data_IF_325910524562
#
_entry.id   IF_325910524562
#
_cell.length_a   1.000
_cell.length_b   1.000
_cell.length_c   1.000
_cell.angle_alpha   90.00
_cell.angle_beta   90.00
_cell.angle_gamma   90.00
#
_symmetry.space_group_name_H-M   'P 1'
#
loop_
_entity.id
_entity.type
_entity.pdbx_description
1 polymer ?
#
# COMPACT_ATOMS: atom_id res chain seq x y z
N UNK A 1 12.50 13.46 2.40
CA UNK A 1 14.08 13.40 1.97
C UNK A 1 13.92 11.85 3.07
N UNK A 2 13.95 10.88 1.58
CA UNK A 2 13.88 9.30 2.44
C UNK A 2 15.17 9.18 2.87
N UNK A 3 16.09 8.86 3.76
CA UNK A 3 17.01 8.44 4.36
C UNK A 3 18.11 7.23 3.31
N UNK A 4 19.19 7.83 2.98
CA UNK A 4 19.39 6.30 2.01
C UNK A 4 19.64 4.91 2.54
N UNK A 5 19.82 5.38 4.11
CA UNK A 5 20.18 3.80 5.13
C UNK A 5 18.59 2.82 4.59
N UNK A 6 17.50 3.96 4.62
CA UNK A 6 16.09 3.34 4.05
C UNK A 6 15.99 2.48 2.49
N UNK A 7 16.99 3.58 1.88
CA UNK A 7 17.03 2.70 0.23
C UNK A 7 17.96 1.29 0.40
N UNK A 8 18.75 1.24 1.30
CA UNK A 8 19.96 -0.25 1.32
C UNK A 8 18.97 -1.19 1.91
N UNK A 9 17.89 -1.17 2.22
CA UNK A 9 17.19 -2.03 3.07
C UNK A 9 16.14 -3.00 1.95
N UNK A 10 16.04 -2.20 0.64
CA UNK A 10 15.07 -2.79 -0.70
C UNK A 10 16.38 -4.13 -1.15
N UNK A 11 16.10 -4.96 -0.51
CA UNK A 11 17.05 -6.07 -0.87
C UNK A 11 16.12 -7.41 -1.63
N UNK A 12 16.39 -8.03 -2.94
CA UNK A 12 15.77 -8.70 -3.82
C UNK A 12 15.04 -10.07 -3.26
N UNK A 13 13.87 -10.71 -3.67
CA UNK A 13 13.31 -11.77 -2.99
C UNK A 13 11.94 -11.35 -2.44
N UNK A 14 10.92 -12.81 -3.17
CA UNK A 14 9.62 -12.86 -2.85
C UNK A 14 9.01 -13.13 -1.93
N UNK A 15 7.77 -12.47 -1.71
CA UNK A 15 6.69 -12.97 -0.45
C UNK A 15 7.01 -14.29 -0.10
N UNK A 16 6.63 -14.21 1.66
CA UNK A 16 7.99 -14.45 2.15
C UNK A 16 9.33 -13.76 2.15
N UNK A 17 9.76 -12.60 2.49
CA UNK A 17 10.41 -11.65 3.18
C UNK A 17 10.99 -11.68 3.83
N UNK A 18 12.56 -11.48 3.94
CA UNK A 18 13.23 -11.64 5.38
C UNK A 18 12.13 -12.49 6.58
N UNK A 19 11.71 -13.76 6.03
CA UNK A 19 11.13 -14.42 7.27
C UNK A 19 9.77 -13.68 7.98
N UNK A 20 9.03 -12.75 7.46
CA UNK A 20 8.31 -11.53 7.30
C UNK A 20 6.83 -11.65 6.50
N UNK A 21 5.85 -12.36 6.93
CA UNK A 21 4.55 -12.24 6.20
C UNK A 21 4.41 -10.64 5.73
N UNK A 22 3.99 -10.10 4.58
CA UNK A 22 4.12 -9.26 3.93
C UNK A 22 2.29 -8.66 3.34
N UNK A 23 1.42 -8.02 3.04
CA UNK A 23 0.73 -8.15 2.38
C UNK A 23 0.65 -8.76 1.11
N UNK A 24 -0.84 -9.16 0.66
CA UNK A 24 -0.71 -9.69 -0.66
C UNK A 24 -0.01 -8.98 -1.88
N UNK A 25 0.88 -9.48 -3.08
CA UNK A 25 1.72 -8.76 -4.13
C UNK A 25 2.75 -7.73 -3.16
N UNK A 26 3.33 -7.96 -2.14
CA UNK A 26 3.98 -7.37 -1.94
C UNK A 26 5.82 -6.88 -2.68
N UNK A 27 6.06 -6.43 -3.24
CA UNK A 27 7.22 -6.45 -4.28
C UNK A 27 8.56 -5.35 -3.57
N UNK A 28 9.41 -5.99 -3.96
CA UNK A 28 10.56 -4.32 -3.62
C UNK A 28 10.28 -2.88 -4.47
N UNK A 29 10.95 -2.25 -4.14
CA UNK A 29 11.21 -1.10 -5.44
C UNK A 29 11.64 -1.43 -6.68
N UNK A 30 12.52 -1.73 -6.44
CA UNK A 30 13.16 -2.21 -7.99
C UNK A 30 12.35 -3.18 -8.66
N UNK A 31 12.12 -3.54 -8.20
CA UNK A 31 10.89 -4.66 -9.06
C UNK A 31 9.42 -3.46 -9.60
N UNK A 32 9.07 -2.72 -8.87
CA UNK A 32 8.47 -1.95 -8.91
C UNK A 32 8.77 -0.69 -9.92
N UNK A 33 9.99 -0.31 -10.15
CA UNK A 33 10.51 0.42 -10.80
C UNK A 33 10.17 -0.32 -11.96
N UNK A 34 11.20 -1.60 -12.54
CA UNK A 34 11.08 -2.30 -13.56
C UNK A 34 9.59 -2.31 -14.37
N UNK A 35 8.57 -2.31 -13.29
CA UNK A 35 7.16 -2.30 -13.75
C UNK A 35 6.76 -1.02 -14.24
N UNK A 36 7.61 0.34 -14.20
CA UNK A 36 7.03 1.30 -14.30
C UNK A 36 5.97 2.31 -13.33
N UNK A 37 5.98 1.97 -12.18
CA UNK A 37 5.31 2.12 -10.93
C UNK A 37 6.10 3.43 -10.42
N UNK A 38 5.59 4.20 -10.00
CA UNK A 38 5.54 5.82 -9.52
C UNK A 38 5.11 5.27 -8.22
N UNK A 39 6.34 5.68 -7.06
CA UNK A 39 5.87 5.78 -5.62
C UNK A 39 5.30 6.86 -5.40
N UNK A 40 4.47 7.34 -4.62
CA UNK A 40 3.16 8.00 -4.30
C UNK A 40 3.98 7.79 -2.35
N UNK A 41 4.23 9.21 -1.84
CA UNK A 41 4.54 9.48 -0.71
C UNK A 41 3.81 10.77 -0.28
N UNK A 42 3.53 10.61 1.12
CA UNK A 42 2.52 11.96 1.41
C UNK A 42 3.22 13.56 1.26
N UNK A 43 4.47 13.33 1.46
CA UNK A 43 5.21 14.46 1.11
C UNK A 43 5.53 15.00 -0.02
N UNK A 44 5.01 13.59 -0.71
CA UNK A 44 5.45 14.04 -2.42
C UNK A 44 4.30 15.02 -3.24
N UNK A 45 3.08 13.98 -2.66
CA UNK A 45 1.68 14.24 -2.88
C UNK A 45 1.27 15.98 -2.39
N UNK A 46 1.83 15.79 -1.29
CA UNK A 46 1.46 17.44 -0.69
C UNK A 46 2.50 18.12 -1.35
N UNK A 47 3.51 18.52 -1.60
CA UNK A 47 4.22 19.03 -2.37
C UNK A 47 3.37 19.76 -3.89
N UNK A 48 3.15 18.26 -4.38
CA UNK A 48 2.12 18.49 -6.15
C UNK A 48 1.08 19.09 -5.83
N UNK A 49 0.41 18.97 -4.86
CA UNK A 49 -1.52 19.42 -4.51
C UNK A 49 -1.44 20.58 -3.82
N UNK A 50 -0.17 21.16 -3.24
CA UNK A 50 0.25 22.41 -2.13
C UNK A 50 -0.65 22.28 -0.82
N UNK A 51 -1.18 20.99 -0.62
CA UNK A 51 -1.66 20.97 0.90
C UNK A 51 -2.40 19.68 1.48
N UNK A 52 -2.45 19.38 2.68
CA UNK A 52 -3.34 18.12 2.78
C UNK A 52 -4.42 18.26 2.84
N UNK A 53 -4.96 16.95 1.91
CA UNK A 53 -6.48 16.47 1.56
C UNK A 53 -7.19 16.17 3.02
N UNK A 54 -8.06 16.22 3.93
CA UNK A 54 -8.80 15.82 4.93
C UNK A 54 -9.72 14.61 3.75
N UNK A 55 -9.89 13.19 4.44
CA UNK A 55 -10.63 12.34 3.52
C UNK A 55 -11.50 11.14 5.38
N UNK A 56 -12.45 10.67 4.86
CA UNK A 56 -13.08 9.67 5.65
C UNK A 56 -13.59 8.57 4.94
N UNK A 57 -13.03 7.72 5.29
CA UNK A 57 -13.03 6.23 4.10
C UNK A 57 -13.21 5.10 5.10
N UNK A 58 -13.58 3.74 4.49
CA UNK A 58 -13.93 2.67 5.42
C UNK A 58 -12.74 1.29 4.73
N UNK A 59 -12.15 1.11 5.72
CA UNK A 59 -11.46 -0.03 5.60
C UNK A 59 -11.78 -1.76 5.84
N UNK A 60 -11.99 -2.49 5.79
CA UNK A 60 -12.19 -3.82 5.85
C UNK A 60 -10.98 -4.92 5.77
N UNK A 61 -10.79 -5.34 7.25
CA UNK A 61 -9.56 -6.34 7.87
C UNK A 61 -10.72 -8.11 8.49
N UNK A 62 -9.67 -8.48 8.27
CA UNK A 62 -10.06 -9.80 9.00
C UNK A 62 -9.03 -9.80 10.81
N UNK A 63 -9.88 -10.44 11.65
CA UNK A 63 -9.03 -10.80 13.08
C UNK A 63 -7.54 -11.41 12.45
N UNK A 64 -7.06 -12.18 12.04
CA UNK A 64 -5.76 -12.24 11.72
C UNK A 64 -4.31 -11.57 11.15
N UNK A 65 -5.26 -9.92 10.81
CA UNK A 65 -4.48 -9.26 10.15
C UNK A 65 -4.71 -8.31 10.97
N UNK A 66 -5.29 -7.88 12.28
CA UNK A 66 -6.15 -7.19 12.97
C UNK A 66 -4.64 -6.10 13.38
N UNK A 67 -3.43 -6.87 14.09
CA UNK A 67 -2.46 -6.65 14.51
C UNK A 67 -1.57 -6.05 13.46
N UNK A 68 -1.58 -5.86 12.16
CA UNK A 68 -1.11 -4.97 11.51
C UNK A 68 -2.07 -3.19 11.31
N UNK A 69 -2.99 -3.21 11.72
CA UNK A 69 -3.49 -2.03 11.75
C UNK A 69 -2.60 -1.08 13.30
N UNK A 70 -2.08 -1.24 13.62
CA UNK A 70 -1.08 -0.16 14.82
C UNK A 70 0.05 0.24 13.58
N UNK A 71 0.56 -1.03 13.06
CA UNK A 71 1.43 -0.19 11.85
C UNK A 71 1.33 1.10 10.67
N UNK A 72 0.11 1.28 10.99
CA UNK A 72 -0.41 2.03 9.67
C UNK A 72 -0.99 3.47 10.59
N UNK A 73 -1.68 3.38 11.53
CA UNK A 73 -2.23 4.24 12.81
C UNK A 73 -1.20 5.26 12.78
N UNK A 74 -1.31 6.31 13.06
CA UNK A 74 -1.05 7.89 12.56
C UNK A 74 0.89 7.80 11.83
N UNK A 75 0.61 7.08 10.90
CA UNK A 75 1.70 6.78 10.46
C UNK A 75 1.74 7.48 8.78
N UNK A 76 3.16 7.60 8.11
CA UNK A 76 3.47 7.60 6.81
C UNK A 76 2.58 6.66 6.11
N UNK A 77 2.45 5.65 5.89
CA UNK A 77 2.18 4.49 5.46
C UNK A 77 0.66 4.77 5.33
N UNK A 78 0.46 4.39 3.88
CA UNK A 78 -1.30 4.75 3.63
C UNK A 78 -1.87 3.10 3.36
N UNK A 79 -3.39 3.47 3.65
CA UNK A 79 -4.57 2.40 3.92
C UNK A 79 -5.12 2.43 2.56
N UNK A 80 -5.51 1.12 2.30
CA UNK A 80 -6.54 1.33 0.76
C UNK A 80 -7.56 1.25 1.61
N UNK A 81 -8.22 2.16 1.12
CA UNK A 81 -9.92 2.33 1.52
C UNK A 81 -11.18 2.68 0.55
N UNK A 82 -11.94 2.44 0.75
CA UNK A 82 -13.41 2.79 0.07
C UNK A 82 -14.09 3.63 0.87
N UNK A 83 -15.39 4.23 0.00
CA UNK A 83 -16.51 4.91 0.27
C UNK A 83 -17.95 4.62 -0.58
N UNK A 84 -17.75 3.17 -1.27
CA UNK A 84 -18.84 3.52 -2.33
C UNK A 84 -17.94 1.69 -2.95
N UNK A 85 -19.28 1.03 -2.91
CA UNK A 85 -19.14 -0.33 -3.33
C UNK A 85 -20.36 -1.18 -3.55
N UNK A 86 -20.81 -1.78 -4.75
CA UNK A 86 -21.73 -2.62 -5.49
C UNK A 86 -22.49 -3.31 -4.28
N UNK A 87 -23.91 -3.11 -4.54
CA UNK A 87 -24.69 -4.23 -3.48
C UNK A 87 -23.90 -5.82 -3.84
N UNK A 88 -23.61 -6.36 -4.77
CA UNK A 88 -23.14 -7.69 -5.39
C UNK A 88 -21.44 -8.15 -4.47
N UNK A 89 -21.09 -6.72 -4.03
CA UNK A 89 -19.42 -6.94 -4.14
C UNK A 89 -19.64 -7.23 -2.18
N UNK A 90 -18.15 -7.91 -1.91
CA UNK A 90 -18.34 -8.94 -0.42
C UNK A 90 -18.35 -7.74 0.39
N UNK A 91 -17.75 -6.42 -0.16
CA UNK A 91 -17.54 -4.76 1.23
C UNK A 91 -19.01 -4.41 1.44
N UNK A 92 -19.77 -4.48 0.98
CA UNK A 92 -21.64 -4.45 0.75
C UNK A 92 -21.92 -5.66 2.14
N UNK A 93 -21.51 -6.40 2.19
CA UNK A 93 -21.46 -7.75 3.17
C UNK A 93 -20.80 -7.24 4.55
N UNK A 94 -19.85 -6.60 4.64
CA UNK A 94 -18.43 -6.13 5.74
C UNK A 94 -17.85 -7.61 5.26
N UNK A 95 -17.12 -8.55 3.80
CA UNK A 95 -16.99 -9.01 3.78
C UNK A 95 -15.32 -8.18 3.59
N UNK A 96 -13.72 -8.71 3.05
CA UNK A 96 -12.71 -7.88 2.83
C UNK A 96 -12.60 -8.89 1.21
N UNK A 97 -11.49 -7.63 0.47
CA UNK A 97 -11.56 -7.81 -1.25
C UNK A 97 -10.65 -9.28 -0.85
N UNK A 98 -9.48 -9.03 0.07
CA UNK A 98 -8.40 -10.44 0.19
C UNK A 98 -8.52 -10.97 1.16
N UNK A 99 -9.66 -10.95 1.78
CA UNK A 99 -9.45 -11.24 3.78
C UNK A 99 -10.87 -12.13 3.94
N UNK A 100 -11.31 -12.57 4.51
CA UNK A 100 -12.65 -13.09 5.12
C UNK A 100 -13.31 -11.60 5.84
N UNK A 101 -12.74 -10.47 5.56
CA UNK A 101 -13.35 -9.32 6.59
C UNK A 101 -14.21 -9.56 8.18
N UNK A 102 -15.16 -8.45 8.36
CA UNK A 102 -16.06 -8.35 9.43
C UNK A 102 -15.12 -7.56 10.73
N UNK A 103 -14.17 -7.23 10.17
CA UNK A 103 -13.78 -5.93 10.98
C UNK A 103 -13.61 -5.02 10.19
N UNK A 104 -14.61 -3.64 10.33
CA UNK A 104 -14.73 -2.16 9.71
C UNK A 104 -14.32 -0.88 10.46
N UNK A 105 -13.35 -0.40 9.72
CA UNK A 105 -12.95 0.75 10.42
C UNK A 105 -14.01 2.11 9.72
N UNK A 106 -13.91 2.78 10.54
CA UNK A 106 -14.07 4.05 9.92
C UNK A 106 -13.61 5.18 9.99
N UNK A 107 -11.99 5.58 9.06
CA UNK A 107 -10.80 6.64 9.36
C UNK A 107 -11.30 8.07 9.16
N UNK A 108 -10.46 8.38 9.43
CA UNK A 108 -10.41 10.22 8.98
C UNK A 108 -8.74 9.91 8.71
N UNK A 109 -8.31 10.91 7.90
CA UNK A 109 -7.16 10.62 7.35
C UNK A 109 -6.87 11.93 6.08
N UNK A 110 -5.82 11.71 5.37
CA UNK A 110 -4.88 12.85 4.03
C UNK A 110 -5.12 11.45 3.62
N UNK A 111 -5.59 11.89 2.09
CA UNK A 111 -5.82 11.62 0.97
C UNK A 111 -4.21 11.70 -0.18
N UNK A 112 -3.67 10.62 -0.17
CA UNK A 112 -2.68 10.11 -1.06
C UNK A 112 -2.73 10.16 -2.67
N UNK A 113 -3.76 9.44 -2.76
CA UNK A 113 -4.46 9.06 -4.19
C UNK A 113 -6.06 8.70 -3.98
N UNK A 114 -6.38 8.91 -5.03
CA UNK A 114 -8.13 8.02 -5.47
C UNK A 114 -8.46 7.80 -6.73
N UNK A 115 -9.41 6.75 -7.52
CA UNK A 115 -10.13 6.53 -7.97
C UNK A 115 -11.13 6.08 -8.26
N UNK A 116 -12.51 6.52 -9.10
CA UNK A 116 -13.78 5.62 -9.10
C UNK A 116 -13.60 3.94 -9.26
N UNK A 117 -12.50 3.30 -9.92
CA UNK A 117 -12.77 1.84 -9.84
C UNK A 117 -11.05 1.54 -8.95
N UNK A 118 -11.35 0.51 -8.20
CA UNK A 118 -9.64 0.06 -8.29
C UNK A 118 -8.89 -0.18 -9.19
N UNK A 119 -7.61 0.33 -8.44
CA UNK A 119 -6.51 0.60 -9.45
C UNK A 119 -4.90 0.18 -8.78
N UNK A 120 -4.98 -1.25 -8.32
CA UNK A 120 -3.80 -1.92 -8.49
C UNK A 120 -2.83 -1.54 -7.43
N UNK A 121 -2.89 -0.89 -6.38
CA UNK A 121 -2.07 -0.31 -5.80
C UNK A 121 -1.75 -1.04 -4.75
N UNK A 122 -0.56 -1.26 -4.61
CA UNK A 122 0.39 -1.90 -3.50
C UNK A 122 1.49 -1.14 -2.77
N UNK A 123 1.77 -1.78 -1.12
CA UNK A 123 2.78 -1.02 -0.37
C UNK A 123 3.83 -1.90 -1.00
N UNK A 124 5.09 -1.23 -0.82
CA UNK A 124 6.40 -2.18 -1.04
C UNK A 124 6.56 -2.37 0.89
N UNK A 125 7.81 -2.90 0.99
CA UNK A 125 8.56 -3.29 2.18
C UNK A 125 8.29 -2.04 3.25
N UNK A 126 8.54 -0.84 2.89
CA UNK A 126 8.76 -0.10 3.55
C UNK A 126 7.60 0.89 3.70
N UNK A 127 6.71 0.56 3.36
CA UNK A 127 4.97 1.30 3.44
C UNK A 127 4.97 2.28 2.23
N UNK A 128 5.59 2.90 1.00
CA UNK A 128 5.61 3.47 0.04
C UNK A 128 4.42 3.01 -0.96
N UNK A 129 3.53 3.58 -1.04
CA UNK A 129 2.24 2.83 -2.53
C UNK A 129 2.55 2.98 -3.85
N UNK A 130 2.69 2.27 -4.13
CA UNK A 130 3.64 1.74 -5.83
C UNK A 130 2.21 2.27 -6.79
N UNK A 131 2.01 2.80 -7.45
CA UNK A 131 0.65 3.29 -8.65
C UNK A 131 1.27 3.22 -10.08
N UNK A 132 0.61 2.74 -11.18
CA UNK A 132 1.14 2.68 -12.29
C UNK A 132 1.05 3.85 -12.81
N UNK A 133 1.91 4.07 -13.60
CA UNK A 133 2.27 5.23 -14.09
C UNK A 133 1.10 5.77 -15.02
N UNK A 134 0.80 4.93 -16.20
CA UNK A 134 -0.68 5.36 -16.73
C UNK A 134 -1.50 5.60 -15.70
N UNK A 135 -2.00 5.57 -14.33
CA UNK A 135 -2.83 5.80 -13.56
C UNK A 135 -2.01 7.73 -13.39
N UNK A 136 -0.82 7.84 -12.85
CA UNK A 136 -0.22 9.05 -12.65
C UNK A 136 -0.30 10.00 -14.22
N UNK A 137 -0.49 9.70 -14.90
CA UNK A 137 -0.03 10.40 -15.83
C UNK A 137 -1.40 11.06 -17.29
N UNK A 138 -1.92 9.72 -17.22
CA UNK A 138 -3.27 9.36 -18.41
C UNK A 138 -2.57 8.78 -19.59
N UNK A 139 -1.16 8.33 -19.38
CA UNK A 139 -0.70 7.71 -20.90
C UNK A 139 0.48 6.91 -20.73
N UNK A 140 1.02 5.72 -21.51
CA UNK A 140 2.13 5.26 -21.15
C UNK A 140 3.02 5.72 -21.44
N UNK A 141 3.51 6.78 -21.97
CA UNK A 141 4.50 7.06 -23.00
C UNK A 141 5.32 8.21 -22.11
N UNK A 142 4.80 8.83 -20.92
CA UNK A 142 5.32 10.00 -20.69
C UNK A 142 6.36 10.03 -19.52
N UNK A 143 5.90 8.51 -18.58
CA UNK A 143 7.14 7.74 -17.96
C UNK A 143 8.49 7.64 -18.39
N UNK A 144 8.12 6.43 -19.98
CA UNK A 144 9.37 6.04 -20.03
C UNK A 144 10.01 7.13 -21.01
N UNK A 145 9.47 7.97 -21.53
CA UNK A 145 10.07 9.61 -22.22
C UNK A 145 10.86 10.39 -20.99
N UNK A 146 10.32 10.33 -19.79
CA UNK A 146 11.13 10.97 -18.80
C UNK A 146 12.66 10.13 -18.34
N UNK A 147 12.19 9.34 -18.08
CA UNK A 147 13.67 8.04 -17.75
C UNK A 147 14.87 8.22 -18.92
N UNK A 148 14.12 7.92 -20.15
CA UNK A 148 15.22 8.36 -20.90
C UNK A 148 16.00 9.54 -21.13
N UNK A 149 15.18 10.82 -20.89
CA UNK A 149 15.69 12.16 -20.81
C UNK A 149 16.30 12.63 -20.08
N UNK A 150 15.94 11.40 -18.59
CA UNK A 150 17.25 11.54 -17.53
C UNK A 150 18.54 10.80 -17.59
N UNK A 151 18.54 10.25 -18.34
CA UNK A 151 20.03 9.57 -18.52
C UNK A 151 20.60 9.34 -17.66
N UNK A 152 20.07 8.20 -16.10
CA UNK A 152 20.46 7.81 -15.00
C UNK A 152 20.92 6.54 -15.22
N UNK A 153 21.69 5.94 -16.37
CA UNK A 153 22.69 4.69 -17.06
C UNK A 153 22.32 3.78 -15.78
N UNK A 154 20.36 3.60 -15.93
CA UNK A 154 20.11 1.91 -15.18
C UNK A 154 20.56 1.08 -16.01
N UNK A 155 20.93 1.17 -17.09
CA UNK A 155 21.36 -0.26 -18.30
C UNK A 155 22.76 -0.55 -17.94
N UNK A 156 23.46 0.43 -17.23
CA UNK A 156 25.05 -0.23 -16.69
C UNK A 156 24.74 -0.62 -15.74
N UNK A 157 24.03 0.12 -14.52
CA UNK A 157 23.91 -0.52 -13.31
C UNK A 157 23.56 -2.06 -13.16
N UNK A 158 22.40 -2.52 -14.09
CA UNK A 158 21.67 -3.60 -14.21
C UNK A 158 22.57 -4.54 -14.93
N UNK A 159 23.70 -4.57 -15.81
CA UNK A 159 25.31 -4.93 -16.37
C UNK A 159 25.87 -5.63 -15.01
N UNK A 160 26.28 -4.47 -14.43
CA UNK A 160 27.06 -4.74 -13.22
C UNK A 160 26.45 -5.42 -12.29
N UNK A 161 24.83 -5.44 -11.67
CA UNK A 161 24.34 -6.03 -10.70
C UNK A 161 24.35 -7.65 -11.63
N UNK A 162 24.20 -7.89 -12.50
CA UNK A 162 23.96 -9.26 -13.14
C UNK A 162 25.29 -9.60 -12.83
N UNK A 163 26.47 -8.98 -13.67
CA UNK A 163 27.97 -9.35 -13.51
C UNK A 163 28.36 -9.81 -11.99
N UNK A 164 27.69 -9.15 -11.06
CA UNK A 164 28.16 -8.96 -9.43
C UNK A 164 27.38 -10.80 -8.97
N UNK A 165 26.30 -11.12 -9.76
CA UNK A 165 25.81 -12.08 -8.86
C UNK A 165 26.40 -12.93 -9.98
N UNK A 166 26.64 -12.81 -11.26
CA UNK A 166 27.93 -14.10 -11.64
C UNK A 166 28.74 -14.38 -11.23
N UNK A 167 29.37 -13.66 -10.85
CA UNK A 167 30.58 -13.54 -10.05
C UNK A 167 30.45 -14.52 -8.84
N UNK A 168 29.64 -14.23 -8.04
CA UNK A 168 29.27 -14.92 -6.67
C UNK A 168 28.78 -16.22 -7.09
N UNK A 169 27.89 -16.65 -8.23
CA UNK A 169 27.63 -17.77 -8.86
C UNK A 169 28.58 -18.68 -8.89
N UNK A 170 29.95 -18.50 -9.53
CA UNK A 170 30.45 -18.97 -10.36
C UNK A 170 32.00 -19.44 -8.62
N UNK A 171 31.83 -18.52 -7.80
CA UNK A 171 32.17 -18.83 -6.32
C UNK A 171 31.91 -20.05 -5.88
N UNK A 172 30.34 -19.93 -5.97
CA UNK A 172 29.46 -21.07 -5.38
C UNK A 172 29.70 -22.56 -6.12
N UNK A 173 29.53 -22.34 -7.45
CA UNK A 173 30.26 -23.54 -8.59
C UNK A 173 30.99 -24.39 -8.54
N UNK A 174 32.56 -23.89 -7.30
CA UNK A 174 33.53 -24.38 -7.40
C UNK A 174 33.53 -25.03 -5.91
N UNK A 175 33.67 -26.28 -5.93
CA UNK A 175 33.84 -27.30 -5.04
C UNK A 175 33.93 -26.92 -3.90
N UNK A 176 33.28 -26.49 -2.41
CA UNK A 176 33.86 -25.83 -1.35
C UNK A 176 34.17 -24.48 -0.89
N UNK A 177 34.20 -23.22 -1.93
CA UNK A 177 34.49 -22.24 -1.89
C UNK A 177 33.32 -21.48 -0.94
N UNK A 178 32.34 -21.46 -1.15
CA UNK A 178 30.72 -21.18 -0.59
C UNK A 178 29.61 -21.86 -0.68
N UNK A 179 29.20 -21.99 0.54
CA UNK A 179 28.01 -22.12 0.87
C UNK A 179 26.75 -21.63 -0.27
N UNK A 180 25.62 -21.81 -0.23
CA UNK A 180 24.31 -21.66 -1.47
C UNK A 180 23.87 -20.34 -0.71
N UNK A 181 23.90 -20.27 0.57
CA UNK A 181 23.20 -18.79 1.39
C UNK A 181 24.36 -17.25 1.71
N UNK A 182 25.76 -18.12 1.63
CA UNK A 182 26.83 -17.68 1.61
C UNK A 182 27.42 -16.45 -0.05
N UNK A 183 27.34 -17.28 -0.99
CA UNK A 183 27.20 -16.63 -2.24
C UNK A 183 26.17 -15.31 -1.97
N UNK A 184 24.71 -16.24 -2.19
CA UNK A 184 23.92 -14.93 -2.30
C UNK A 184 24.20 -14.05 -0.90
N UNK A 185 24.29 -14.34 0.08
CA UNK A 185 24.92 -13.05 0.80
C UNK A 185 26.34 -11.97 -0.15
N UNK A 186 26.87 -12.60 -0.32
CA UNK A 186 28.78 -11.36 -0.66
C UNK A 186 27.74 -11.37 -2.82
N UNK A 187 26.90 -11.54 -2.76
CA UNK A 187 26.21 -10.59 -4.03
C UNK A 187 25.29 -9.43 -4.00
N UNK A 188 24.37 -9.85 -2.58
CA UNK A 188 23.37 -8.92 -2.07
C UNK A 188 24.06 -7.69 -1.32
N UNK A 189 25.54 -8.11 -0.73
CA UNK A 189 26.50 -6.89 -0.07
C UNK A 189 26.70 -6.31 -1.31
N UNK A 190 27.38 -6.41 -2.35
CA UNK A 190 28.07 -5.62 -3.59
C UNK A 190 26.87 -5.28 -4.40
N UNK A 191 25.69 -5.91 -4.80
CA UNK A 191 24.72 -5.26 -4.69
C UNK A 191 23.86 -3.86 -4.15
N UNK A 192 23.95 -4.06 -2.99
CA UNK A 192 23.19 -3.37 -2.21
C UNK A 192 23.15 -1.82 -2.77
N UNK A 193 24.59 -0.83 -2.42
CA UNK A 193 24.82 0.32 -2.82
C UNK A 193 24.74 0.56 -4.41
N UNK A 194 24.61 -0.16 -5.44
CA UNK A 194 24.11 0.03 -6.64
C UNK A 194 22.23 -0.25 -6.92
N UNK A 195 22.01 -0.77 -6.39
CA UNK A 195 20.14 -0.63 -6.28
C UNK A 195 20.12 0.26 -5.27
N UNK A 196 20.48 0.63 -4.48
CA UNK A 196 20.10 1.92 -3.48
C UNK A 196 20.31 3.37 -4.20
N UNK A 197 21.12 3.27 -5.00
CA UNK A 197 21.39 4.58 -6.07
C UNK A 197 20.42 4.58 -6.72
N UNK A 198 20.16 3.58 -7.96
CA UNK A 198 19.05 3.64 -8.80
C UNK A 198 17.60 3.97 -7.75
N UNK A 199 17.37 3.28 -6.83
CA UNK A 199 16.22 3.76 -6.53
C UNK A 199 15.83 4.93 -5.89
N UNK A 200 17.22 5.42 -5.34
CA UNK A 200 17.27 7.12 -4.97
C UNK A 200 16.58 7.83 -6.37
N UNK A 201 17.56 7.80 -7.20
CA UNK A 201 17.39 8.50 -8.90
C UNK A 201 15.71 8.29 -8.79
N UNK A 202 14.98 6.89 -9.35
CA UNK A 202 14.34 6.85 -9.59
C UNK A 202 13.02 7.62 -8.74
N UNK A 203 12.76 7.56 -7.46
CA UNK A 203 12.00 8.32 -6.40
C UNK A 203 12.20 9.83 -6.81
N UNK A 204 13.80 10.50 -6.89
CA UNK A 204 13.98 11.61 -7.37
C UNK A 204 13.49 12.23 -8.65
N UNK A 205 13.35 11.39 -9.76
CA UNK A 205 12.91 11.98 -10.75
C UNK A 205 11.25 11.50 -10.68
N UNK A 206 10.70 10.49 -10.14
CA UNK A 206 9.63 10.31 -9.94
C UNK A 206 8.79 11.53 -9.40
N UNK A 207 9.42 11.99 -7.89
CA UNK A 207 9.11 13.37 -7.65
C UNK A 207 8.76 14.52 -7.96
N UNK A 208 10.08 14.70 -9.07
CA UNK A 208 10.14 15.58 -9.89
C UNK A 208 8.95 15.89 -11.28
N UNK A 209 8.74 15.13 -11.45
CA UNK A 209 8.11 14.27 -12.52
C UNK A 209 6.45 14.58 -12.17
N UNK A 210 6.02 14.32 -10.61
CA UNK A 210 4.42 14.92 -10.17
C UNK A 210 4.67 16.20 -9.69
N UNK A 211 5.65 17.33 -9.45
CA UNK A 211 5.55 18.59 -9.34
C UNK A 211 5.39 19.04 -11.10
N UNK A 212 6.36 18.41 -11.98
CA UNK A 212 5.85 18.78 -13.57
C UNK A 212 4.90 19.11 -13.85
N UNK A 213 4.21 17.95 -13.56
CA UNK A 213 3.15 17.37 -14.42
C UNK A 213 2.08 17.17 -13.46
N UNK A 214 1.79 18.36 -12.35
CA UNK A 214 0.82 18.20 -11.12
C UNK A 214 -0.47 18.28 -11.41
N UNK A 215 -1.04 19.50 -12.76
CA UNK A 215 -2.39 19.39 -13.22
C UNK A 215 -2.60 17.85 -13.46
N UNK A 216 -1.83 16.80 -14.52
CA UNK A 216 -2.53 15.56 -14.74
C UNK A 216 -2.75 14.90 -13.31
N UNK A 217 -1.48 14.60 -12.31
CA UNK A 217 -1.86 14.09 -11.27
C UNK A 217 -2.65 14.44 -10.72
N UNK A 218 -3.53 15.64 -10.41
CA UNK A 218 -4.56 15.95 -9.92
C UNK A 218 -5.87 15.65 -10.35
N UNK A 219 -5.62 16.10 -12.03
CA UNK A 219 -6.97 15.44 -12.58
C UNK A 219 -7.17 13.73 -13.06
N UNK A 220 -6.06 13.04 -12.29
CA UNK A 220 -6.04 11.56 -12.55
C UNK A 220 -6.22 11.06 -11.14
N UNK A 221 -5.39 11.40 -10.13
CA UNK A 221 -5.62 10.79 -8.53
C UNK A 221 -6.39 11.67 -7.47
N UNK A 222 -6.04 13.01 -7.59
CA UNK A 222 -6.50 13.44 -6.63
C UNK A 222 -8.03 14.05 -6.48
N UNK A 223 -8.84 14.24 -7.78
CA UNK A 223 -9.78 14.62 -7.99
C UNK A 223 -10.64 14.25 -9.91
N UNK A 224 -10.29 13.17 -9.34
CA UNK A 224 -10.64 12.16 -11.04
C UNK A 224 -11.95 12.78 -11.76
N UNK A 225 -11.97 12.99 -12.58
CA UNK A 225 -13.32 13.59 -13.53
C UNK A 225 -14.05 12.28 -12.92
N UNK A 226 -15.60 12.77 -12.91
CA UNK A 226 -16.75 11.50 -12.50
C UNK A 226 -16.74 10.84 -13.70
N UNK A 227 -16.59 9.49 -13.62
CA UNK A 227 -16.76 8.24 -15.12
C UNK A 227 -18.04 8.38 -14.61
N UNK A 228 -18.53 7.71 -16.01
CA UNK A 228 -20.16 7.10 -15.96
C UNK A 228 -19.81 5.59 -15.70
N UNK A 229 -18.54 4.92 -15.50
CA UNK A 229 -18.31 3.70 -15.45
C UNK A 229 -17.88 3.77 -13.85
N UNK A 230 -18.72 3.48 -13.41
CA UNK A 230 -18.20 3.47 -11.56
C UNK A 230 -17.71 1.83 -11.52
N UNK A 231 -16.71 1.52 -10.67
CA UNK A 231 -16.47 0.22 -10.52
C UNK A 231 -17.10 -0.55 -9.82
N UNK A 232 -16.98 -1.63 -9.60
CA UNK A 232 -17.49 -3.01 -8.55
C UNK A 232 -17.29 -1.77 -6.96
N UNK A 233 -15.97 -0.97 -6.54
CA UNK A 233 -15.63 -0.43 -5.61
C UNK A 233 -14.84 0.83 -6.34
N UNK A 234 -15.03 2.00 -5.19
CA UNK A 234 -13.48 2.82 -5.23
C UNK A 234 -12.60 2.47 -4.80
N UNK A 235 -11.38 2.88 -4.92
CA UNK A 235 -10.32 3.10 -4.14
C UNK A 235 -10.04 4.57 -3.25
N UNK A 236 -9.59 4.48 -2.49
CA UNK A 236 -9.36 5.74 -1.81
C UNK A 236 -7.66 4.89 -0.87
N UNK A 237 -6.45 6.24 -1.01
CA UNK A 237 -5.41 5.77 -0.28
C UNK A 237 -5.16 6.93 0.67
N UNK A 238 -5.24 6.30 1.49
CA UNK A 238 -5.26 7.36 3.04
C UNK A 238 -3.91 7.04 3.76
N UNK A 239 -2.87 8.39 4.35
CA UNK A 239 -2.15 8.26 5.04
C UNK A 239 -2.83 8.92 6.49
N UNK A 240 -1.85 8.96 7.58
CA UNK A 240 -2.21 9.79 8.99
C UNK A 240 -3.39 9.12 9.17
N UNK A 241 -3.82 7.82 9.59
CA UNK A 241 -5.17 7.01 9.64
C UNK A 241 -5.25 7.19 11.16
N UNK A 242 -6.48 7.82 11.44
CA UNK A 242 -6.62 7.61 13.00
C UNK A 242 -8.36 7.23 12.66
N UNK A 243 -8.39 6.06 13.74
CA UNK A 243 -10.08 5.25 14.09
C UNK A 243 -11.12 6.51 14.81
N UNK A 244 -12.17 6.74 14.24
CA UNK A 244 -13.08 7.62 14.66
C UNK A 244 -14.01 6.02 15.11
N UNK A 245 -14.56 5.11 14.99
CA UNK A 245 -14.86 3.96 15.19
C UNK A 245 -15.30 2.80 14.04
N UNK A 246 -15.78 1.90 14.74
CA UNK A 246 -15.38 0.59 14.04
C UNK A 246 -16.79 0.04 14.19
N UNK A 247 -16.66 -0.99 13.02
CA UNK A 247 -18.14 -2.20 13.23
C UNK A 247 -17.19 -3.60 13.08
N UNK A 248 -17.81 -4.48 14.41
CA UNK A 248 -17.55 -5.78 13.95
C UNK A 248 -18.62 -6.67 13.68
N UNK A 249 -18.32 -7.54 12.64
CA UNK A 249 -19.37 -8.91 12.70
C UNK A 249 -19.74 -9.32 13.60
N UNK A 250 -20.98 -9.95 13.94
CA UNK A 250 -20.68 -10.98 14.72
C UNK A 250 -20.28 -12.35 14.82
N UNK A 251 -19.86 -12.60 13.74
CA UNK A 251 -19.28 -13.98 13.34
C UNK A 251 -17.68 -13.85 13.78
N UNK A 252 -17.45 -12.14 13.78
CA UNK A 252 -15.84 -12.08 14.25
C UNK A 252 -15.42 -12.49 15.55
N UNK A 253 -16.70 -11.62 16.42
CA UNK A 253 -16.60 -11.96 17.77
C UNK A 253 -17.21 -13.36 18.65
N UNK A 254 -17.88 -14.29 18.13
CA UNK A 254 -18.21 -15.72 18.04
C UNK A 254 -19.00 -15.30 19.19
N UNK A 255 -20.07 -16.89 19.51
CA UNK A 255 -20.45 -16.76 20.89
C UNK A 255 -20.03 -16.32 21.91
N UNK A 256 -20.10 -15.66 23.11
CA UNK A 256 -19.48 -15.20 24.38
C UNK A 256 -19.15 -15.93 24.88
N UNK A 257 -20.16 -17.74 25.26
CA UNK A 257 -20.15 -18.73 25.72
C UNK A 257 -18.75 -19.66 25.19
N UNK A 258 -18.41 -19.64 23.91
CA UNK A 258 -17.01 -20.32 23.42
C UNK A 258 -15.85 -19.30 23.71
N UNK A 259 -14.96 -19.44 24.41
CA UNK A 259 -13.71 -18.88 24.67
C UNK A 259 -13.03 -18.51 24.06
N UNK A 260 -13.14 -19.39 22.16
CA UNK A 260 -12.04 -19.04 21.16
C UNK A 260 -11.68 -17.71 20.95
N UNK A 261 -12.52 -16.61 21.10
CA UNK A 261 -11.53 -15.58 20.21
C UNK A 261 -11.31 -13.80 21.58
N UNK A 262 -10.43 -14.54 22.59
CA UNK A 262 -10.08 -13.41 23.61
C UNK A 262 -9.02 -12.73 23.00
N UNK A 263 -7.98 -13.13 22.56
CA UNK A 263 -7.37 -12.31 21.53
C UNK A 263 -7.52 -11.38 20.89
N UNK A 264 -8.42 -11.78 19.51
CA UNK A 264 -9.06 -10.78 18.73
C UNK A 264 -9.55 -9.37 20.09
N UNK A 265 -10.78 -10.24 20.25
CA UNK A 265 -11.54 -9.43 21.22
C UNK A 265 -10.76 -8.02 21.85
N UNK A 266 -9.61 -8.87 22.54
CA UNK A 266 -9.01 -7.91 23.45
C UNK A 266 -7.99 -6.74 22.25
N UNK A 267 -7.83 -6.79 20.73
CA UNK A 267 -6.76 -6.30 19.97
C UNK A 267 -7.93 -5.32 19.62
N UNK A 268 -9.38 -5.22 19.14
CA UNK A 268 -10.32 -4.59 18.93
C UNK A 268 -10.53 -3.97 20.26
N UNK A 269 -10.71 -4.26 21.43
CA UNK A 269 -10.64 -3.15 22.40
C UNK A 269 -9.95 -2.09 22.66
N UNK A 270 -8.48 -2.23 22.53
CA UNK A 270 -7.45 -1.84 22.44
C UNK A 270 -7.15 -1.00 21.17
N UNK A 271 -7.88 -1.13 19.94
CA UNK A 271 -7.72 -0.56 18.56
C UNK A 271 -9.33 0.61 19.55
N UNK A 272 -10.00 0.32 19.75
CA UNK A 272 -11.40 0.91 19.95
C UNK A 272 -11.19 2.09 20.89
N UNK A 273 -10.12 2.08 21.89
CA UNK A 273 -9.70 3.00 23.44
C UNK A 273 -9.03 3.92 22.86
N UNK A 274 -8.20 4.03 21.18
CA UNK A 274 -7.38 4.91 20.39
C UNK A 274 -8.44 5.92 19.38
N UNK A 275 -9.57 5.18 19.30
CA UNK A 275 -10.67 5.57 18.32
C UNK A 275 -11.10 7.32 19.11
N UNK A 276 -11.96 7.95 18.16
CA UNK A 276 -11.93 9.48 18.66
C UNK A 276 -13.93 9.43 19.08
N UNK A 277 -14.36 8.50 18.95
CA UNK A 277 -15.87 8.37 19.12
C UNK A 277 -16.31 7.88 20.79
N UNK A 278 -17.33 8.43 21.43
CA UNK A 278 -17.97 8.06 22.66
C UNK A 278 -18.36 6.18 22.89
N UNK A 279 -18.47 5.66 21.82
CA UNK A 279 -19.08 4.61 21.47
C UNK A 279 -18.13 4.04 20.32
N UNK A 280 -16.95 3.58 20.68
CA UNK A 280 -15.97 3.21 19.44
C UNK A 280 -16.36 1.83 18.62
N UNK A 281 -17.13 1.10 19.16
CA UNK A 281 -17.06 -0.05 18.60
C UNK A 281 -18.70 -0.35 18.60
N UNK A 282 -19.42 -0.74 17.59
CA UNK A 282 -20.62 -1.18 17.28
C UNK A 282 -20.38 -2.88 16.54
N UNK A 283 -21.70 -3.49 17.41
CA UNK A 283 -21.14 -4.81 17.01
C UNK A 283 -22.91 -5.25 15.99
N UNK A 284 -22.44 -6.21 14.80
CA UNK A 284 -23.93 -6.71 14.67
C UNK A 284 -24.08 -7.34 13.24
N UNK A 285 -25.07 -7.61 12.65
CA UNK A 285 -25.26 -8.58 11.55
C UNK A 285 -24.61 -7.27 10.02
N UNK A 286 -24.53 -7.99 8.68
CA UNK A 286 -24.60 -7.67 7.69
C UNK A 286 -25.72 -6.31 7.19
N UNK A 287 -26.86 -6.32 7.88
CA UNK A 287 -27.85 -5.41 7.84
C UNK A 287 -27.64 -4.32 8.93
N UNK A 288 -27.01 -4.55 9.68
CA UNK A 288 -26.89 -3.51 10.09
C UNK A 288 -25.58 -2.70 10.38
N UNK A 289 -24.75 -3.18 9.76
CA UNK A 289 -23.23 -2.72 9.10
C UNK A 289 -23.70 -2.18 7.93
N UNK A 290 -24.92 -2.22 6.79
CA UNK A 290 -24.73 -1.41 5.89
C UNK A 290 -25.59 -0.12 6.28
N UNK A 291 -26.32 -0.12 6.99
CA UNK A 291 -27.18 0.81 8.03
C UNK A 291 -26.13 2.14 8.99
N UNK A 292 -24.87 1.29 9.50
CA UNK A 292 -23.67 2.35 9.97
C UNK A 292 -22.77 2.91 9.13
N UNK A 293 -22.74 1.94 8.01
CA UNK A 293 -22.11 2.41 6.91
C UNK A 293 -22.90 3.58 5.94
N UNK A 294 -24.31 3.41 5.73
CA UNK A 294 -25.03 4.98 5.21
C UNK A 294 -25.13 5.65 6.03
N UNK A 295 -25.18 5.51 6.99
CA UNK A 295 -25.20 6.83 7.97
C UNK A 295 -23.50 7.82 8.18
N UNK A 296 -22.63 6.91 7.58
CA UNK A 296 -21.41 8.18 7.52
C UNK A 296 -21.21 8.36 6.69
N UNK A 297 -21.75 8.29 5.39
CA UNK A 297 -22.15 8.54 4.23
C UNK A 297 -21.29 7.45 3.22
N UNK A 298 -21.25 6.58 3.44
CA UNK A 298 -20.85 5.43 2.81
C UNK A 298 -22.21 5.15 1.70
N UNK A 299 -21.58 4.91 0.75
CA UNK A 299 -22.42 4.29 -0.75
C UNK A 299 -22.71 3.21 -0.48
N UNK A 300 -23.67 2.19 -1.23
CA UNK A 300 -24.08 1.01 -1.84
C UNK A 300 -24.49 1.15 -3.09
N UNK A 301 -24.02 1.28 -4.07
CA UNK A 301 -24.47 1.20 -4.98
C UNK A 301 -25.40 0.14 -6.35
N UNK A 302 -25.99 0.06 -7.21
CA UNK A 302 -26.48 -1.41 -7.48
C UNK A 302 -25.81 -1.24 -9.07
#
# INVERSE_FOLDING_TARGET
>A
MIKLKNLLTELDGTVWIDNQTYPAHTKTALQWMRQQYIPLTPKAVERAVGKKIPVRSFHITSPDHLHRMKGVLASKKSLSTFTMTNAEEKLAKGGGIQTKGGIIFYLEGHLLAQRTIDFDTVPDKQGRRWVDSYNVFGDRQTWPILVKKAKLGWDEIERKIYDIEKAAEKLWLKDGELEYNEYKALAKKEQGPLIAKMIKDYIDLANTALKGYRRQFIDNLISPPKKRTIGWWNEILVYDVKIIDMFVLNRVIGDPKKNIMNHTRAEIEKLASQAKGSNPITIGTPAQYRKWFTKRKGKIVK
#
